data_IF_128760832548
#
_entry.id   IF_128760832548
#
_cell.length_a   1.000
_cell.length_b   1.000
_cell.length_c   1.000
_cell.angle_alpha   90.00
_cell.angle_beta   90.00
_cell.angle_gamma   90.00
#
_symmetry.space_group_name_H-M   'P 1'
#
loop_
_entity.id
_entity.type
_entity.pdbx_description
1 polymer ?
#
# COMPACT_ATOMS: atom_id res chain seq x y z
N UNK A 1 -24.55 -7.93 -11.22
CA UNK A 1 -24.15 -8.66 -10.59
C UNK A 1 -25.36 -9.71 -9.48
N UNK A 2 -25.62 -10.78 -9.35
CA UNK A 2 -26.84 -11.37 -8.67
C UNK A 2 -26.31 -11.32 -7.37
N UNK A 3 -25.08 -11.48 -6.81
CA UNK A 3 -24.84 -11.26 -5.71
C UNK A 3 -24.36 -10.37 -5.36
N UNK A 4 -24.17 -8.98 -5.88
CA UNK A 4 -24.51 -7.65 -5.16
C UNK A 4 -25.95 -7.35 -4.78
N UNK A 5 -26.74 -7.89 -5.66
CA UNK A 5 -28.05 -7.41 -6.13
C UNK A 5 -29.01 -8.25 -4.28
N UNK A 6 -28.42 -9.13 -3.65
CA UNK A 6 -28.52 -10.19 -2.75
C UNK A 6 -28.06 -9.46 -1.48
N UNK A 7 -26.52 -9.07 -1.60
CA UNK A 7 -26.21 -8.51 -0.42
C UNK A 7 -26.41 -7.01 -0.13
N UNK A 8 -27.24 -6.44 -1.17
CA UNK A 8 -27.91 -5.25 -0.89
C UNK A 8 -29.74 -5.37 -0.55
N UNK A 9 -29.93 -6.38 -0.58
CA UNK A 9 -31.07 -6.41 -0.36
C UNK A 9 -31.23 -7.23 1.19
N UNK A 10 -30.26 -7.97 1.49
CA UNK A 10 -29.72 -8.34 3.30
C UNK A 10 -29.41 -7.19 3.99
N UNK A 11 -28.83 -5.69 3.26
CA UNK A 11 -27.85 -4.71 4.25
C UNK A 11 -29.82 -4.12 3.93
N UNK A 12 -30.13 -4.17 3.53
CA UNK A 12 -31.45 -3.28 3.08
C UNK A 12 -32.16 -4.03 4.90
N UNK A 13 -33.03 -5.05 4.69
CA UNK A 13 -33.22 -5.92 5.40
C UNK A 13 -32.76 -5.92 7.20
N UNK A 14 -31.49 -5.59 7.29
CA UNK A 14 -30.82 -5.59 8.27
C UNK A 14 -31.00 -4.35 8.92
N UNK A 15 -30.97 -2.58 8.14
CA UNK A 15 -30.75 -1.84 8.87
C UNK A 15 -32.12 -0.85 8.76
N UNK A 16 -33.37 -1.51 8.03
CA UNK A 16 -34.04 -0.80 7.87
C UNK A 16 -35.35 -0.90 9.02
N UNK A 17 -35.91 0.35 9.63
CA UNK A 17 -36.80 -0.15 11.04
C UNK A 17 -37.81 -0.65 10.66
N UNK A 18 -38.29 -1.56 11.71
CA UNK A 18 -39.30 -2.78 11.86
C UNK A 18 -40.75 -1.65 13.18
N UNK A 19 -41.52 -1.38 11.93
CA UNK A 19 -42.98 -1.19 12.48
C UNK A 19 -44.04 -1.76 12.41
N UNK A 20 -44.26 -2.50 13.56
CA UNK A 20 -45.62 -3.18 13.58
C UNK A 20 -44.97 -4.81 13.62
N UNK A 21 -43.72 -5.26 13.87
CA UNK A 21 -43.21 -6.32 13.11
C UNK A 21 -42.56 -6.68 11.92
N UNK A 22 -43.30 -5.49 11.03
CA UNK A 22 -42.74 -5.49 9.51
C UNK A 22 -41.66 -4.41 9.02
N UNK A 23 -40.99 -5.21 7.74
CA UNK A 23 -40.06 -4.10 7.84
C UNK A 23 -40.13 -3.50 7.13
N UNK A 24 -40.25 -1.65 7.09
CA UNK A 24 -40.59 -0.99 6.11
C UNK A 24 -39.39 -0.41 5.12
N UNK A 25 -39.56 -0.27 3.94
CA UNK A 25 -38.50 0.14 3.01
C UNK A 25 -38.74 1.38 2.17
N UNK A 26 -38.12 2.19 2.24
CA UNK A 26 -38.45 3.43 1.52
C UNK A 26 -37.74 3.47 0.18
N UNK A 27 -38.20 4.14 -0.61
CA UNK A 27 -37.41 4.58 -1.90
C UNK A 27 -35.77 4.83 -2.02
N UNK A 28 -35.73 6.00 -0.39
CA UNK A 28 -34.56 6.54 -0.37
C UNK A 28 -33.71 5.33 0.51
N UNK A 29 -33.90 4.55 1.41
CA UNK A 29 -33.52 3.62 1.92
C UNK A 29 -32.71 2.66 0.70
N UNK A 30 -33.50 2.43 -0.15
CA UNK A 30 -32.96 1.53 -1.30
C UNK A 30 -32.02 2.10 -2.06
N UNK A 31 -31.94 3.71 -2.05
CA UNK A 31 -30.90 4.80 -3.16
C UNK A 31 -29.64 4.50 -1.66
N UNK A 32 -29.92 4.90 -0.64
CA UNK A 32 -28.84 5.15 -0.03
C UNK A 32 -27.76 3.80 0.27
N UNK A 33 -28.53 2.47 0.37
CA UNK A 33 -28.06 1.36 0.15
C UNK A 33 -27.16 0.94 -0.88
N UNK A 34 -27.98 1.31 -2.38
CA UNK A 34 -27.09 1.17 -3.46
C UNK A 34 -26.38 2.34 -3.67
N UNK A 35 -26.41 3.66 -3.26
CA UNK A 35 -25.19 4.12 -3.35
C UNK A 35 -23.61 3.91 -2.52
N UNK A 36 -24.38 3.50 -1.23
CA UNK A 36 -23.26 3.12 -0.40
C UNK A 36 -22.77 1.63 -0.91
N UNK A 37 -23.62 0.72 -1.97
CA UNK A 37 -23.41 -0.45 -2.45
C UNK A 37 -22.31 -0.05 -3.57
N UNK A 38 -22.64 1.08 -4.62
CA UNK A 38 -21.79 1.66 -5.91
C UNK A 38 -20.72 2.05 -5.11
N UNK A 39 -20.18 2.40 -3.70
CA UNK A 39 -18.64 2.96 -2.81
C UNK A 39 -18.38 2.01 -2.91
N UNK A 40 -19.16 0.46 -2.60
CA UNK A 40 -18.46 -0.40 -2.01
C UNK A 40 -17.81 -0.81 -3.08
N UNK A 41 -16.71 -0.67 -3.75
CA UNK A 41 -15.35 -1.12 -4.48
C UNK A 41 -15.71 -2.84 -4.73
N UNK A 42 -15.55 -2.86 -5.92
CA UNK A 42 -15.14 -4.48 -6.17
C UNK A 42 -13.86 -4.70 -6.52
N UNK A 43 -13.50 -5.03 -4.44
CA UNK A 43 -11.61 -5.58 -4.51
C UNK A 43 -11.06 -5.66 -5.82
N UNK A 44 -11.96 -7.00 -6.67
CA UNK A 44 -11.45 -7.62 -7.77
C UNK A 44 -11.25 -6.64 -8.95
N UNK A 45 -12.00 -5.95 -9.32
CA UNK A 45 -12.39 -5.17 -10.44
C UNK A 45 -11.24 -3.88 -10.71
N UNK A 46 -11.20 -3.72 -11.88
CA UNK A 46 -10.30 -2.70 -12.45
C UNK A 46 -10.48 -0.86 -11.91
N UNK A 47 -11.40 -0.95 -11.61
CA UNK A 47 -11.56 0.34 -10.72
C UNK A 47 -10.87 0.27 -9.18
N UNK A 48 -10.35 -0.73 -8.73
CA UNK A 48 -9.53 -0.89 -6.92
C UNK A 48 -8.27 -0.33 -7.64
N UNK A 49 -7.79 -1.36 -8.71
CA UNK A 49 -6.72 -0.84 -9.25
C UNK A 49 -6.17 0.58 -9.88
N UNK A 50 -7.85 1.28 -10.39
CA UNK A 50 -7.21 3.03 -10.40
C UNK A 50 -6.80 3.50 -9.60
N UNK A 51 -7.82 3.31 -8.45
CA UNK A 51 -7.62 4.14 -7.68
C UNK A 51 -6.07 3.91 -7.02
N UNK A 52 -5.86 2.46 -6.75
CA UNK A 52 -4.08 2.22 -5.93
C UNK A 52 -3.44 3.20 -7.35
N UNK A 53 -3.84 3.26 -8.20
CA UNK A 53 -2.68 4.04 -9.00
C UNK A 53 -2.96 5.30 -8.95
N UNK A 54 -3.99 5.62 -8.85
CA UNK A 54 -4.11 6.79 -8.14
C UNK A 54 -3.51 7.76 -7.39
N UNK A 55 -3.80 6.84 -5.93
CA UNK A 55 -2.77 6.94 -4.70
C UNK A 55 -1.84 7.07 -4.94
N UNK A 56 -1.23 6.06 -5.87
CA UNK A 56 0.51 5.97 -5.69
C UNK A 56 1.20 7.60 -6.98
N UNK A 57 0.55 7.45 -7.46
CA UNK A 57 0.72 8.72 -8.52
C UNK A 57 0.38 10.17 -8.01
N UNK A 58 -0.56 10.45 -7.40
CA UNK A 58 -1.03 11.73 -6.22
C UNK A 58 0.26 11.72 -5.16
N UNK A 59 0.59 10.76 -4.86
CA UNK A 59 1.87 10.74 -3.92
C UNK A 59 3.42 11.60 -4.21
N UNK A 60 3.39 10.65 -5.17
CA UNK A 60 4.54 10.83 -6.58
C UNK A 60 4.85 12.31 -7.15
N UNK A 61 3.79 12.71 -7.24
CA UNK A 61 3.26 13.97 -8.08
C UNK A 61 3.40 15.12 -7.04
N UNK A 62 2.87 14.88 -5.82
CA UNK A 62 3.11 15.89 -4.32
C UNK A 62 2.11 16.64 -4.34
N UNK A 63 0.93 15.99 -4.86
CA UNK A 63 -0.75 16.52 -4.31
C UNK A 63 -1.13 15.88 -3.10
N UNK A 64 -0.85 16.47 -1.54
CA UNK A 64 -1.61 15.66 -0.81
C UNK A 64 -3.06 15.69 -0.57
N UNK A 65 -4.04 16.50 -1.19
CA UNK A 65 -5.14 16.46 -1.21
C UNK A 65 -5.82 15.55 -1.96
N UNK A 66 -5.26 15.14 -2.99
CA UNK A 66 -5.56 14.02 -4.15
C UNK A 66 -5.36 12.92 -3.31
N UNK A 67 -3.47 12.42 -2.70
CA UNK A 67 -3.62 11.89 -1.95
C UNK A 67 -4.57 11.22 -1.02
N UNK A 68 -4.88 11.66 0.09
CA UNK A 68 -6.12 11.86 1.06
C UNK A 68 -7.25 11.32 0.32
N UNK A 69 -7.71 12.04 -0.74
CA UNK A 69 -9.33 11.55 -1.53
C UNK A 69 -8.69 9.79 -1.68
N UNK A 70 -7.74 10.26 -2.64
CA UNK A 70 -7.80 8.75 -3.08
C UNK A 70 -7.70 7.15 -1.99
N UNK A 71 -6.87 7.90 -0.44
CA UNK A 71 -7.04 6.60 0.26
C UNK A 71 -8.26 6.73 0.76
N UNK A 72 -9.22 7.92 1.36
CA UNK A 72 -10.71 7.86 1.62
C UNK A 72 -11.44 6.52 0.69
N UNK A 73 -11.04 6.72 -0.36
CA UNK A 73 -11.88 5.87 -1.20
C UNK A 73 -11.42 4.36 -1.10
N UNK A 74 -9.92 4.43 -0.42
CA UNK A 74 -9.76 3.04 -0.17
C UNK A 74 -10.21 2.43 1.38
N UNK A 75 -9.85 3.17 1.78
CA UNK A 75 -10.44 2.99 3.70
C UNK A 75 -12.20 2.80 3.63
N UNK A 76 -13.15 3.51 2.81
CA UNK A 76 -14.02 3.71 2.39
C UNK A 76 -14.74 2.27 2.27
N UNK A 77 -14.00 1.70 1.25
CA UNK A 77 -14.52 0.15 0.47
C UNK A 77 -13.74 -0.80 1.30
N UNK A 78 -13.16 -0.58 2.63
CA UNK A 78 -12.60 -1.66 3.82
C UNK A 78 -11.02 -2.10 3.22
N UNK A 79 -10.38 -1.34 2.59
CA UNK A 79 -8.85 -2.46 1.80
C UNK A 79 -8.15 -1.98 2.66
N UNK A 80 -7.93 -1.91 3.95
CA UNK A 80 -6.78 -0.90 4.75
C UNK A 80 -5.82 -1.91 4.42
N UNK A 81 -5.22 -3.26 4.31
CA UNK A 81 -4.35 -3.63 4.25
C UNK A 81 -3.55 -3.66 2.50
N UNK A 82 -4.66 -3.12 1.70
CA UNK A 82 -3.96 -2.31 0.14
C UNK A 82 -3.47 -1.12 0.49
N UNK A 83 -4.21 -0.59 1.13
CA UNK A 83 -3.68 1.22 1.61
C UNK A 83 -2.17 1.21 2.41
N UNK A 84 -2.09 0.29 2.90
CA UNK A 84 -1.22 -0.01 4.22
C UNK A 84 0.16 0.08 3.13
N UNK A 85 0.24 -1.58 2.07
CA UNK A 85 1.30 -1.62 1.50
C UNK A 85 1.54 -0.72 0.35
N UNK A 86 0.84 -0.29 -0.20
CA UNK A 86 0.82 1.20 -1.24
C UNK A 86 1.67 2.37 -0.45
N UNK A 87 1.60 2.67 0.92
CA UNK A 87 1.87 4.14 1.53
C UNK A 87 3.51 3.28 1.60
N UNK A 88 3.57 2.29 2.28
CA UNK A 88 5.04 1.23 2.52
C UNK A 88 6.08 1.42 1.67
N UNK A 89 5.41 0.89 0.08
CA UNK A 89 6.11 0.92 -1.00
C UNK A 89 6.62 2.45 -2.06
N UNK A 90 5.52 3.63 -1.32
CA UNK A 90 5.34 4.41 -1.89
C UNK A 90 7.19 5.43 -0.95
N UNK A 91 7.49 5.22 0.38
CA UNK A 91 8.14 5.45 1.25
C UNK A 91 9.99 5.41 1.03
N UNK A 92 9.97 4.31 0.07
CA UNK A 92 11.28 3.28 -0.11
C UNK A 92 11.56 3.80 -1.86
N UNK A 93 10.33 3.77 -2.37
CA UNK A 93 10.82 3.68 -4.04
C UNK A 93 10.48 5.38 -4.41
N UNK A 94 9.58 6.18 -3.96
CA UNK A 94 9.02 7.66 -4.14
C UNK A 94 10.18 8.61 -3.84
N UNK A 95 10.25 8.56 -2.14
CA UNK A 95 10.93 9.05 -1.42
C UNK A 95 12.76 8.58 -0.79
N UNK A 96 12.97 7.40 -0.75
CA UNK A 96 14.08 6.87 -0.75
C UNK A 96 15.10 7.26 -0.20
N UNK A 97 16.63 7.75 -0.87
CA UNK A 97 17.31 8.59 -0.16
C UNK A 97 16.87 9.77 0.07
N UNK A 98 16.06 10.43 -0.51
CA UNK A 98 16.20 11.56 -0.13
C UNK A 98 15.67 12.56 0.62
N UNK A 99 14.78 11.32 1.35
CA UNK A 99 14.42 11.59 2.90
C UNK A 99 14.31 9.90 3.44
N UNK A 100 15.31 9.48 4.19
CA UNK A 100 15.75 8.28 4.52
C UNK A 100 14.24 7.89 5.62
N UNK A 101 14.18 8.79 6.75
CA UNK A 101 14.22 8.60 8.13
C UNK A 101 11.78 8.30 7.09
N UNK A 102 11.81 9.23 6.48
CA UNK A 102 10.47 7.89 5.76
C UNK A 102 9.76 7.08 6.04
N UNK A 103 10.47 5.56 5.76
CA UNK A 103 10.60 4.28 5.66
C UNK A 103 10.26 4.31 7.53
N UNK A 104 11.04 4.84 8.54
CA UNK A 104 10.68 4.25 9.69
C UNK A 104 9.28 5.73 10.21
N UNK A 105 9.01 6.59 9.65
CA UNK A 105 8.01 7.04 10.40
C UNK A 105 7.05 6.42 9.78
N UNK A 106 6.79 6.52 8.23
CA UNK A 106 5.79 5.61 7.76
C UNK A 106 5.39 4.26 7.91
N UNK A 107 6.30 3.11 8.94
CA UNK A 107 6.15 2.19 9.53
C UNK A 107 5.21 2.27 10.72
N UNK A 108 5.78 3.10 11.49
CA UNK A 108 5.00 3.32 12.23
C UNK A 108 3.41 3.58 12.37
N UNK A 109 3.51 4.10 11.37
CA UNK A 109 1.92 4.92 11.17
C UNK A 109 1.45 3.70 10.60
N UNK A 110 2.39 2.86 9.72
CA UNK A 110 1.04 1.65 9.62
C UNK A 110 0.65 0.74 10.39
N UNK A 111 2.22 0.81 11.53
CA UNK A 111 1.82 -0.75 12.38
C UNK A 111 0.48 -0.01 13.18
N UNK A 112 0.25 1.56 14.15
CA UNK A 112 -0.76 2.08 14.56
C UNK A 112 -1.87 1.97 13.79
N UNK A 113 -1.87 2.46 12.44
CA UNK A 113 -3.29 1.89 11.64
C UNK A 113 -3.63 0.81 11.95
N UNK A 114 -2.79 -0.50 11.99
CA UNK A 114 -3.44 -2.02 11.83
C UNK A 114 -3.80 -2.61 13.30
N UNK A 115 -3.01 -1.55 14.30
CA UNK A 115 -3.24 -2.34 15.68
C UNK A 115 -4.48 -1.35 15.99
N UNK A 116 -4.58 -0.01 15.54
CA UNK A 116 -6.34 0.44 16.06
C UNK A 116 -7.24 -0.28 14.81
N UNK A 117 -6.99 -0.23 14.06
CA UNK A 117 -8.39 -0.45 12.83
C UNK A 117 -8.78 0.46 12.18
N UNK A 118 -10.27 -0.11 11.58
CA UNK A 118 -11.42 0.98 11.24
C UNK A 118 -12.15 0.94 12.34
N UNK A 119 -12.29 2.50 12.70
CA UNK A 119 -12.04 4.05 11.33
C UNK A 119 -11.00 4.29 11.81
N UNK A 120 -10.44 4.20 13.33
CA UNK A 120 -9.25 5.26 13.67
C UNK A 120 -7.87 5.41 12.68
N UNK A 121 -7.97 3.84 12.17
CA UNK A 121 -6.77 3.88 11.27
C UNK A 121 -6.71 4.91 10.32
N UNK A 122 -7.90 6.16 9.85
CA UNK A 122 -7.21 6.84 8.69
C UNK A 122 -6.84 7.91 9.38
N UNK A 123 -6.53 8.10 10.47
CA UNK A 123 -5.45 9.12 11.16
C UNK A 123 -3.94 8.94 10.90
N UNK A 124 -3.24 7.52 11.09
CA UNK A 124 -1.93 7.86 10.93
C UNK A 124 -2.13 7.64 9.87
N UNK A 125 -2.62 6.62 8.95
CA UNK A 125 -2.50 6.60 7.71
C UNK A 125 -2.35 8.18 6.80
N UNK A 126 -3.56 8.89 7.06
CA UNK A 126 -3.63 10.13 6.63
C UNK A 126 -2.13 11.25 6.98
N UNK A 127 -2.01 11.09 8.27
CA UNK A 127 -0.04 11.36 8.58
C UNK A 127 1.16 10.90 7.50
N UNK A 128 0.57 9.80 7.16
CA UNK A 128 1.64 8.99 6.36
C UNK A 128 1.82 9.78 4.94
N UNK A 129 0.52 9.87 4.13
CA UNK A 129 0.08 10.48 3.13
C UNK A 129 0.31 11.33 3.05
N UNK A 130 0.17 12.46 3.69
CA UNK A 130 0.72 14.13 3.79
C UNK A 130 2.37 14.26 4.09
N UNK A 131 3.15 13.42 4.33
CA UNK A 131 4.34 13.29 4.64
C UNK A 131 4.99 12.71 3.40
N UNK A 132 4.08 12.05 2.79
CA UNK A 132 4.93 11.28 1.62
C UNK A 132 4.85 11.81 0.45
N UNK A 133 3.44 12.97 0.46
CA UNK A 133 3.51 13.61 -0.53
C UNK A 133 4.46 14.82 -0.43
N UNK A 134 4.85 15.21 1.01
CA UNK A 134 5.23 16.57 0.57
C UNK A 134 6.60 16.45 1.02
N UNK A 135 7.11 15.15 1.25
CA UNK A 135 8.85 15.03 1.04
C UNK A 135 9.10 15.44 -0.06
N UNK A 136 10.62 15.37 -0.31
CA UNK A 136 11.51 15.61 -1.03
C UNK A 136 11.30 13.85 -1.70
N UNK A 137 11.45 14.04 -2.86
CA UNK A 137 11.77 12.51 -4.39
C UNK A 137 12.97 12.55 -4.58
N UNK A 138 12.94 10.71 -4.99
CA UNK A 138 14.56 10.33 -5.12
C UNK A 138 14.08 9.00 -5.84
N UNK A 139 14.07 8.28 -6.79
CA UNK A 139 14.01 7.30 -7.78
C UNK A 139 15.31 6.37 -7.61
N UNK A 140 16.25 7.17 -6.74
CA UNK A 140 17.64 6.06 -7.21
C UNK A 140 17.96 5.11 -6.41
N UNK A 141 16.63 4.91 -5.38
CA UNK A 141 17.27 3.24 -5.11
C UNK A 141 16.35 2.39 -6.04
N UNK A 142 15.58 2.94 -6.49
CA UNK A 142 14.93 1.91 -8.28
C UNK A 142 15.68 1.69 -8.79
N UNK A 143 16.11 3.02 -9.27
CA UNK A 143 17.35 3.00 -10.35
C UNK A 143 18.52 1.95 -9.92
N UNK A 144 18.90 2.40 -8.92
CA UNK A 144 20.49 1.06 -8.90
C UNK A 144 19.96 0.06 -8.54
N UNK A 145 18.85 -0.16 -7.92
CA UNK A 145 18.70 -2.14 -7.76
C UNK A 145 18.17 -2.53 -9.35
N UNK A 146 17.41 -1.85 -9.90
CA UNK A 146 17.01 -2.25 -11.27
C UNK A 146 18.51 -2.59 -12.58
N UNK A 147 19.71 -1.49 -12.04
CA UNK A 147 21.06 -1.00 -13.38
C UNK A 147 21.38 -3.05 -12.45
N UNK A 148 21.49 -3.38 -11.18
CA UNK A 148 22.46 -4.09 -10.93
C UNK A 148 21.69 -5.68 -11.46
N UNK A 149 19.92 -5.55 -11.09
CA UNK A 149 19.75 -6.63 -11.85
C UNK A 149 19.42 -7.00 -13.09
N UNK A 150 19.71 -5.62 -13.69
CA UNK A 150 19.90 -6.25 -15.42
C UNK A 150 21.35 -6.58 -15.97
N UNK A 151 22.43 -6.17 -14.87
CA UNK A 151 23.80 -6.84 -15.32
C UNK A 151 23.70 -8.21 -14.64
N UNK A 152 23.12 -8.74 -13.99
CA UNK A 152 23.22 -10.18 -13.50
C UNK A 152 22.34 -10.75 -14.56
N UNK A 153 21.21 -10.29 -14.62
CA UNK A 153 20.17 -11.12 -15.91
C UNK A 153 21.03 -11.10 -17.56
N UNK A 154 22.11 -10.26 -17.30
CA UNK A 154 22.85 -10.16 -18.44
C UNK A 154 24.45 -11.14 -18.43
N UNK A 155 24.33 -11.92 -17.50
CA UNK A 155 25.75 -12.47 -16.91
C UNK A 155 26.62 -11.96 -16.94
N UNK A 156 26.47 -10.47 -16.51
CA UNK A 156 27.83 -9.70 -15.76
C UNK A 156 28.36 -9.72 -14.63
N UNK A 157 27.80 -10.38 -14.00
CA UNK A 157 28.13 -11.21 -12.78
C UNK A 157 29.69 -11.40 -12.28
N UNK A 158 30.50 -12.13 -13.01
CA UNK A 158 31.52 -12.62 -12.91
C UNK A 158 31.51 -13.87 -11.83
N UNK A 159 32.70 -14.31 -11.63
CA UNK A 159 32.99 -14.94 -10.43
C UNK A 159 33.30 -13.66 -8.72
N UNK A 160 32.73 -14.68 -7.87
CA UNK A 160 32.58 -13.86 -6.04
C UNK A 160 34.86 -13.84 -6.14
N UNK A 161 34.81 -12.45 -5.97
CA UNK A 161 36.73 -12.12 -5.86
C UNK A 161 36.86 -12.78 -4.76
N UNK A 162 38.10 -13.93 -4.34
CA UNK A 162 38.38 -14.57 -3.47
C UNK A 162 38.46 -13.90 -1.84
N UNK A 163 38.73 -12.75 -1.94
CA UNK A 163 38.58 -12.17 -0.68
C UNK A 163 37.36 -11.58 0.26
N UNK A 164 36.34 -11.86 -1.23
CA UNK A 164 34.67 -11.27 -0.38
C UNK A 164 34.44 -12.94 -0.04
N UNK A 165 34.74 -14.35 -0.17
CA UNK A 165 34.42 -15.34 -0.51
C UNK A 165 34.30 -15.56 1.41
N UNK A 166 33.74 -16.91 1.60
CA UNK A 166 33.42 -17.43 3.10
C UNK A 166 34.61 -18.33 3.11
N UNK A 167 35.22 -18.23 4.80
CA UNK A 167 36.19 -19.31 4.65
C UNK A 167 35.58 -20.52 4.03
N UNK A 168 36.17 -21.65 3.06
CA UNK A 168 35.93 -22.71 3.09
C UNK A 168 36.95 -23.48 3.75
N UNK A 169 36.88 -24.82 3.84
CA UNK A 169 37.76 -25.58 4.48
C UNK A 169 38.27 -26.90 3.14
N UNK A 170 38.96 -25.92 2.49
CA UNK A 170 39.42 -26.55 0.63
C UNK A 170 40.41 -25.95 0.68
N UNK A 171 41.36 -26.80 1.38
CA UNK A 171 43.25 -26.75 1.37
C UNK A 171 43.66 -26.33 2.12
N UNK A 172 44.91 -27.15 2.70
CA UNK A 172 46.06 -26.88 3.05
C UNK A 172 46.78 -25.68 3.16
N UNK A 173 46.84 -24.68 3.68
CA UNK A 173 47.29 -23.61 3.10
C UNK A 173 46.54 -22.54 2.84
N UNK A 174 45.62 -22.13 2.94
CA UNK A 174 45.19 -20.78 2.77
C UNK A 174 44.84 -19.74 3.38
N UNK A 175 46.11 -18.93 4.07
CA UNK A 175 46.23 -17.56 4.84
C UNK A 175 45.15 -17.25 3.80
N UNK A 176 44.23 -16.40 4.74
CA UNK A 176 42.84 -15.23 4.50
C UNK A 176 44.24 -13.90 4.59
N UNK A 177 44.58 -13.62 3.14
CA UNK A 177 44.87 -12.12 3.18
C UNK A 177 43.72 -11.10 3.58
N UNK A 178 43.33 -10.43 4.64
CA UNK A 178 42.47 -9.37 4.88
C UNK A 178 41.60 -8.85 4.06
N UNK A 179 40.12 -9.33 4.85
CA UNK A 179 39.08 -8.77 4.35
C UNK A 179 39.22 -7.82 4.07
N UNK A 180 37.63 -7.19 3.04
CA UNK A 180 37.40 -5.69 2.62
C UNK A 180 37.87 -4.38 3.31
N UNK A 181 38.42 -3.89 2.61
CA UNK A 181 38.67 -2.70 3.23
C UNK A 181 38.06 -1.63 2.62
#
# INVERSE_FOLDING_TARGET
>A
DVRKALNAVELLFTAAPRIDGRVVLSADDARAVTQRSAMRYDREGDEHYDVVSALMKSLRGSDPDAALHYLARLLEAGDLPGACRRILCSASEDIGMAYPQAVSIVKACVDNALQLGLPEAQLPLAQACILLATAPKSNSVVAAIDAARADVRAGKSGNIPREMQNVHADGTGFEREQGYK
#
